data_IF_976175580033
#
_entry.id   IF_976175580033
#
_cell.length_a   1.000
_cell.length_b   1.000
_cell.length_c   1.000
_cell.angle_alpha   90.00
_cell.angle_beta   90.00
_cell.angle_gamma   90.00
#
_symmetry.space_group_name_H-M   'P 1'
#
loop_
_entity.id
_entity.type
_entity.pdbx_description
1 polymer ?
#
# COMPACT_ATOMS: atom_id res chain seq x y z
N UNK A 1 5.38 -9.36 4.64
CA UNK A 1 4.88 -9.52 5.75
C UNK A 1 4.81 -11.30 5.95
N UNK A 2 5.64 -11.54 7.17
CA UNK A 2 6.11 -12.71 7.79
C UNK A 2 4.94 -13.56 8.19
N UNK A 3 5.12 -14.95 8.11
CA UNK A 3 3.69 -16.00 8.21
C UNK A 3 3.22 -15.62 9.69
N UNK A 4 2.14 -15.18 9.90
CA UNK A 4 1.78 -14.35 11.66
C UNK A 4 2.29 -13.33 12.09
N UNK A 5 3.33 -12.78 11.15
CA UNK A 5 3.66 -11.65 11.59
C UNK A 5 2.50 -10.29 11.52
N UNK A 6 3.08 -9.25 12.56
CA UNK A 6 1.75 -8.18 12.59
C UNK A 6 2.01 -7.86 11.00
N UNK A 7 0.96 -7.48 10.63
CA UNK A 7 0.76 -6.98 8.89
C UNK A 7 0.79 -5.37 9.25
N UNK A 8 0.11 -4.44 10.46
CA UNK A 8 0.03 -2.89 10.75
C UNK A 8 1.69 -3.19 11.40
N UNK A 9 2.47 -3.08 11.75
CA UNK A 9 3.47 -3.30 12.21
C UNK A 9 4.51 -3.39 10.87
N UNK A 10 4.20 -4.60 9.78
CA UNK A 10 4.81 -4.68 8.75
C UNK A 10 4.76 -3.59 7.76
N UNK A 11 3.47 -3.03 7.99
CA UNK A 11 3.20 -1.71 6.55
C UNK A 11 4.00 -0.21 7.07
N UNK A 12 4.10 -0.16 8.61
CA UNK A 12 4.30 0.92 9.44
C UNK A 12 5.91 1.17 8.84
N UNK A 13 6.83 0.05 8.99
CA UNK A 13 8.30 0.00 8.96
C UNK A 13 8.54 0.01 7.35
N UNK A 14 7.34 -0.61 6.85
CA UNK A 14 7.34 0.02 5.21
C UNK A 14 7.19 1.08 4.77
N UNK A 15 6.47 1.85 5.30
CA UNK A 15 6.11 3.53 5.05
C UNK A 15 7.41 4.18 5.57
N UNK A 16 7.88 4.02 6.87
CA UNK A 16 9.12 4.45 7.32
C UNK A 16 10.02 4.56 6.56
N UNK A 17 10.55 3.26 6.07
CA UNK A 17 11.97 3.18 5.22
C UNK A 17 11.66 3.51 3.72
N UNK A 18 10.29 3.86 3.04
CA UNK A 18 10.00 4.51 2.19
C UNK A 18 10.46 6.42 2.26
N UNK A 19 9.78 6.38 3.18
CA UNK A 19 10.20 8.30 3.83
C UNK A 19 11.84 8.55 3.87
N UNK A 20 12.52 7.37 4.73
CA UNK A 20 14.03 7.31 4.68
C UNK A 20 14.24 7.84 3.62
N UNK A 21 14.46 6.51 2.57
CA UNK A 21 14.87 6.55 1.35
C UNK A 21 14.71 8.02 0.54
N UNK A 22 13.55 8.23 0.52
CA UNK A 22 12.87 9.59 0.20
C UNK A 22 13.67 10.69 0.86
N UNK A 23 13.94 10.89 1.66
CA UNK A 23 14.58 11.87 2.53
C UNK A 23 16.08 11.75 1.77
N UNK A 24 17.04 10.90 1.53
CA UNK A 24 18.22 10.52 0.92
C UNK A 24 18.40 11.04 -0.78
N UNK A 25 17.00 11.38 -1.12
CA UNK A 25 16.53 11.62 -2.53
C UNK A 25 16.25 10.25 -3.18
N UNK A 26 15.96 8.98 -3.13
CA UNK A 26 15.95 7.85 -3.82
C UNK A 26 14.31 7.91 -4.19
N UNK A 27 13.79 8.29 -5.38
CA UNK A 27 12.51 8.06 -5.25
C UNK A 27 12.12 6.68 -5.95
N UNK A 28 10.82 6.18 -5.47
CA UNK A 28 10.58 4.89 -5.77
C UNK A 28 9.36 5.01 -6.16
N UNK A 29 9.02 4.90 -7.90
CA UNK A 29 7.81 4.84 -8.34
C UNK A 29 6.11 4.39 -7.84
N UNK A 30 5.12 4.73 -7.12
CA UNK A 30 4.33 4.49 -6.69
C UNK A 30 3.65 3.29 -7.73
N UNK A 31 3.47 2.86 -8.48
CA UNK A 31 3.57 1.60 -9.25
C UNK A 31 4.45 0.54 -9.01
N UNK A 32 5.38 0.59 -8.54
CA UNK A 32 6.36 -0.64 -7.85
C UNK A 32 6.06 -0.43 -5.80
N UNK A 33 5.92 0.73 -5.63
CA UNK A 33 5.76 0.62 -4.07
C UNK A 33 4.41 -0.07 -3.83
N UNK A 34 3.30 0.21 -4.98
CA UNK A 34 2.30 -0.11 -4.78
C UNK A 34 1.79 -2.56 -5.25
N UNK A 35 3.13 -2.14 -6.44
CA UNK A 35 2.61 -4.06 -6.50
C UNK A 35 3.96 -4.60 -4.86
N UNK A 36 4.68 -3.91 -4.39
CA UNK A 36 5.44 -4.00 -3.29
C UNK A 36 4.79 -3.95 -1.96
N UNK A 37 3.80 -3.30 -1.79
CA UNK A 37 2.89 -3.43 -0.41
C UNK A 37 1.61 -4.91 -1.04
N UNK A 38 1.08 -4.49 -2.29
CA UNK A 38 0.10 -5.89 -2.31
C UNK A 38 1.19 -7.52 -2.13
N UNK A 39 2.35 -7.34 -3.14
CA UNK A 39 2.59 -8.98 -3.16
C UNK A 39 3.24 -9.09 -1.26
N UNK A 40 3.71 -8.07 -0.81
CA UNK A 40 3.82 -8.54 0.61
C UNK A 40 3.33 -8.72 1.51
N UNK A 41 1.15 -8.42 1.43
CA UNK A 41 0.43 -8.86 2.14
C UNK A 41 0.04 -10.70 2.60
N UNK A 42 -0.72 -11.03 3.30
CA UNK A 42 -1.37 -12.38 3.15
C UNK A 42 -2.93 -12.04 1.98
N UNK A 43 -3.55 -13.11 2.01
CA UNK A 43 -4.08 -13.46 0.67
C UNK A 43 -5.11 -12.34 0.84
N UNK A 44 -5.96 -12.56 1.91
CA UNK A 44 -7.38 -11.72 2.61
C UNK A 44 -7.22 -10.29 2.04
N UNK A 45 -5.96 -9.46 2.77
CA UNK A 45 -5.66 -8.16 2.47
C UNK A 45 -5.05 -8.08 1.27
N UNK A 46 -4.56 -8.81 0.59
CA UNK A 46 -4.33 -8.67 -0.95
C UNK A 46 -5.43 -8.77 -1.91
N UNK A 47 -6.39 -9.04 -1.44
CA UNK A 47 -7.75 -8.81 -2.22
C UNK A 47 -8.81 -7.74 -1.98
N UNK A 48 -8.59 -7.43 -0.80
CA UNK A 48 -9.34 -6.26 -0.27
C UNK A 48 -8.39 -4.59 -0.81
N UNK A 49 -6.97 -4.89 -0.95
CA UNK A 49 -6.40 -3.27 -1.19
C UNK A 49 -6.54 -3.93 -2.84
N UNK A 50 -6.53 -4.88 -3.71
CA UNK A 50 -6.86 -5.13 -4.94
C UNK A 50 -7.86 -4.45 -6.00
N UNK A 51 -9.05 -4.86 -4.43
CA UNK A 51 -10.60 -4.30 -5.14
C UNK A 51 -10.65 -2.53 -4.68
N UNK A 52 -9.86 -2.08 -3.72
CA UNK A 52 -9.85 -0.75 -3.22
C UNK A 52 -9.53 -0.25 -4.37
N UNK A 53 -8.05 -0.65 -5.18
CA UNK A 53 -7.78 0.01 -6.39
C UNK A 53 -8.21 0.27 -7.82
N UNK A 54 -8.89 -1.42 -7.51
CA UNK A 54 -9.92 -1.02 -8.82
C UNK A 54 -11.22 -0.26 -9.29
N UNK A 55 -11.29 0.16 -7.29
CA UNK A 55 -12.76 1.15 -6.88
C UNK A 55 -12.14 2.41 -7.72
N UNK A 56 -11.03 2.77 -7.31
CA UNK A 56 -10.32 3.80 -7.37
C UNK A 56 -10.25 4.31 -8.61
N UNK A 57 -9.73 3.18 -9.88
CA UNK A 57 -9.82 3.38 -11.22
C UNK A 57 -11.31 3.37 -12.32
N UNK A 58 -12.07 2.40 -11.44
CA UNK A 58 -13.51 2.71 -11.92
C UNK A 58 -14.43 4.32 -11.43
N UNK A 59 -13.93 4.93 -10.32
CA UNK A 59 -14.51 6.27 -10.02
C UNK A 59 -13.61 7.39 -9.96
N UNK A 60 -12.80 7.54 -11.32
CA UNK A 60 -11.67 8.74 -11.18
C UNK A 60 -11.45 10.29 -10.85
N UNK A 61 -12.83 10.54 -10.34
CA UNK A 61 -13.81 11.15 -10.84
C UNK A 61 -13.52 12.01 -8.91
N UNK A 62 -13.47 10.66 -8.53
CA UNK A 62 -13.13 10.60 -6.82
C UNK A 62 -11.95 10.70 -6.26
N UNK A 63 -10.93 9.88 -7.05
CA UNK A 63 -9.76 9.03 -6.13
C UNK A 63 -8.89 10.01 -7.33
N UNK A 64 -8.86 10.26 -8.31
CA UNK A 64 -7.81 10.71 -9.29
C UNK A 64 -7.46 9.96 -10.09
N UNK A 65 -7.94 8.84 -9.97
CA UNK A 65 -7.59 7.30 -11.02
C UNK A 65 -7.07 6.35 -10.02
N UNK A 66 -6.68 6.74 -9.71
CA UNK A 66 -5.37 5.43 -8.42
C UNK A 66 -5.77 5.69 -7.03
N UNK A 67 -4.94 5.36 -6.08
CA UNK A 67 -4.45 5.59 -4.51
C UNK A 67 -3.36 5.61 -4.58
N UNK A 68 -2.94 6.58 -3.79
CA UNK A 68 -1.64 7.06 -3.19
C UNK A 68 -1.10 6.08 -2.47
N UNK A 69 0.18 4.75 -2.72
CA UNK A 69 0.66 4.04 -1.64
C UNK A 69 0.03 4.37 -0.16
N UNK A 70 0.71 5.53 0.49
CA UNK A 70 0.55 5.29 1.37
C UNK A 70 -0.72 5.84 1.86
N UNK A 71 -1.84 6.15 1.36
CA UNK A 71 -3.10 6.03 1.27
C UNK A 71 -3.89 4.82 1.24
N UNK A 72 -3.25 3.99 0.66
CA UNK A 72 -3.54 2.39 0.45
C UNK A 72 -3.18 1.34 1.86
N UNK A 73 -1.99 2.07 2.19
CA UNK A 73 -1.49 1.52 3.79
C UNK A 73 -2.35 1.66 4.57
N UNK A 74 -2.88 2.71 4.93
CA UNK A 74 -3.73 3.29 6.03
C UNK A 74 -5.27 2.83 5.81
N UNK A 75 -5.49 1.83 4.34
CA UNK A 75 -7.02 1.58 4.28
C UNK A 75 -7.12 0.45 4.74
N UNK A 76 -5.57 -0.71 4.33
CA UNK A 76 -5.29 -2.09 4.81
C UNK A 76 -5.41 -2.09 6.39
N UNK A 77 -4.92 -1.20 7.10
CA UNK A 77 -4.25 -1.52 8.45
C UNK A 77 -5.77 -0.94 9.27
N UNK A 78 -6.63 -0.36 8.09
CA UNK A 78 -8.15 -0.05 8.92
C UNK A 78 -9.25 -1.22 8.79
N UNK A 79 -8.72 -1.90 8.15
CA UNK A 79 -9.73 -3.11 7.53
C UNK A 79 -9.37 -4.62 8.44
N UNK A 80 -7.68 -4.42 9.03
CA UNK A 80 -7.69 -5.36 9.69
C UNK A 80 -8.14 -4.94 11.60
#
# INVERSE_FOLDING_TARGET
CPKNGDVQQFLADLCSHHTELKSMGVTINNDDYQSTIIGSLPWALTNFALMQLLAATLYPSLSGGTIEPDCLINMICDEW
#
